data_IF_607775410511
#
_entry.id   IF_607775410511
#
_cell.length_a   1.000
_cell.length_b   1.000
_cell.length_c   1.000
_cell.angle_alpha   90.00
_cell.angle_beta   90.00
_cell.angle_gamma   90.00
#
_symmetry.space_group_name_H-M   'P 1'
#
loop_
_entity.id
_entity.type
_entity.pdbx_description
1 polymer ?
#
# COMPACT_ATOMS: atom_id res chain seq x y z
N UNK A 1 38.10 -75.87 -36.14
CA UNK A 1 39.29 -76.06 -35.32
C UNK A 1 39.92 -74.19 -35.22
N UNK A 2 39.86 -73.62 -33.62
CA UNK A 2 40.24 -71.92 -33.38
C UNK A 2 39.58 -71.35 -34.00
N UNK A 3 39.23 -70.18 -33.45
CA UNK A 3 39.68 -69.53 -32.09
C UNK A 3 38.93 -68.39 -31.44
N UNK A 4 38.54 -68.66 -29.89
CA UNK A 4 38.65 -67.51 -29.10
C UNK A 4 38.21 -65.90 -29.17
N UNK A 5 37.29 -65.54 -28.44
CA UNK A 5 37.40 -64.29 -27.62
C UNK A 5 37.34 -63.10 -28.24
N UNK A 6 36.71 -61.85 -28.20
CA UNK A 6 37.14 -60.73 -27.66
C UNK A 6 35.50 -60.19 -27.09
N UNK A 7 35.42 -60.13 -25.75
CA UNK A 7 34.42 -58.98 -25.06
C UNK A 7 34.70 -57.57 -25.48
N UNK A 8 33.89 -57.20 -25.70
CA UNK A 8 34.19 -55.69 -26.06
C UNK A 8 32.44 -55.44 -25.14
N UNK A 9 32.79 -54.93 -24.37
CA UNK A 9 31.42 -53.72 -23.43
C UNK A 9 31.65 -52.96 -24.11
N UNK A 10 30.32 -52.10 -24.88
CA UNK A 10 29.99 -50.81 -25.21
C UNK A 10 29.16 -50.68 -24.26
N UNK A 11 29.82 -49.54 -23.46
CA UNK A 11 29.34 -48.35 -22.29
C UNK A 11 28.60 -47.80 -23.51
N UNK A 12 27.17 -47.71 -23.53
CA UNK A 12 26.53 -46.63 -23.80
C UNK A 12 26.49 -45.21 -22.15
N UNK A 13 27.54 -44.13 -23.56
CA UNK A 13 27.80 -42.82 -22.80
C UNK A 13 26.37 -42.32 -22.40
N UNK A 14 25.36 -42.29 -21.34
CA UNK A 14 24.16 -41.33 -21.29
C UNK A 14 24.29 -39.83 -21.22
N UNK A 15 24.48 -39.11 -22.41
CA UNK A 15 24.71 -37.62 -22.22
C UNK A 15 23.52 -37.65 -21.88
N UNK A 16 23.35 -36.62 -20.80
CA UNK A 16 22.63 -36.15 -19.96
C UNK A 16 22.70 -34.44 -20.12
N UNK A 17 21.90 -34.11 -21.17
CA UNK A 17 21.80 -32.33 -21.68
C UNK A 17 21.38 -32.25 -20.65
N UNK A 18 21.94 -31.06 -19.63
CA UNK A 18 21.63 -30.65 -18.98
C UNK A 18 21.08 -28.88 -19.37
N UNK A 19 20.32 -28.60 -20.15
CA UNK A 19 19.99 -27.28 -20.49
C UNK A 19 19.89 -26.28 -18.97
N UNK A 20 21.05 -26.06 -18.26
CA UNK A 20 20.91 -24.73 -17.89
C UNK A 20 20.23 -23.38 -18.27
N UNK A 21 18.77 -23.26 -17.71
CA UNK A 21 18.44 -21.99 -18.09
C UNK A 21 19.02 -21.02 -17.40
N UNK A 22 19.73 -20.23 -18.26
CA UNK A 22 20.62 -18.95 -17.53
C UNK A 22 19.58 -17.89 -17.79
N UNK A 23 18.46 -18.18 -16.32
CA UNK A 23 17.89 -16.38 -16.09
C UNK A 23 19.03 -15.44 -15.94
N UNK A 24 18.37 -14.91 -17.34
CA UNK A 24 19.53 -13.52 -17.37
C UNK A 24 19.11 -12.81 -16.58
N UNK A 25 20.09 -12.07 -15.90
CA UNK A 25 20.02 -11.10 -14.69
C UNK A 25 19.69 -9.73 -15.48
N UNK A 26 18.86 -9.44 -15.90
CA UNK A 26 19.02 -8.12 -16.95
C UNK A 26 19.27 -7.18 -15.84
N UNK A 27 20.16 -6.37 -15.49
CA UNK A 27 19.36 -5.30 -14.79
C UNK A 27 18.37 -3.87 -15.51
N UNK A 28 17.67 -4.17 -14.69
CA UNK A 28 16.39 -4.19 -15.47
C UNK A 28 16.39 -2.27 -15.39
N UNK A 29 16.21 -1.74 -16.69
CA UNK A 29 15.51 -0.15 -16.92
C UNK A 29 14.68 -0.13 -16.07
N UNK A 30 14.33 0.48 -14.84
CA UNK A 30 12.57 0.85 -14.35
C UNK A 30 11.62 0.93 -15.79
N UNK A 31 11.16 -0.60 -15.66
CA UNK A 31 9.75 -0.96 -16.17
C UNK A 31 9.29 0.16 -15.51
N UNK A 32 8.07 0.92 -15.88
CA UNK A 32 6.89 1.21 -15.16
C UNK A 32 5.82 -0.15 -14.86
N UNK A 33 5.35 -0.03 -13.68
CA UNK A 33 4.46 -0.56 -13.36
C UNK A 33 3.34 -0.48 -13.80
N UNK A 34 2.61 -1.61 -14.57
CA UNK A 34 1.07 -1.42 -15.12
C UNK A 34 0.47 -0.55 -13.99
N UNK A 35 0.16 0.64 -14.76
CA UNK A 35 -0.54 1.55 -13.87
C UNK A 35 -2.28 1.05 -13.99
N UNK A 36 -2.85 0.37 -12.76
CA UNK A 36 -3.88 -0.21 -13.10
C UNK A 36 -5.22 0.85 -13.04
N UNK A 37 -5.77 0.58 -13.73
CA UNK A 37 -7.31 1.03 -13.51
C UNK A 37 -7.44 1.23 -12.13
N UNK A 38 -8.19 1.97 -11.53
CA UNK A 38 -8.56 2.01 -10.00
C UNK A 38 -9.87 1.36 -10.15
N UNK A 39 -10.29 0.64 -8.88
CA UNK A 39 -11.85 -0.04 -8.45
C UNK A 39 -12.67 0.96 -8.60
N UNK A 40 -13.89 1.20 -8.84
CA UNK A 40 -15.11 2.08 -9.21
C UNK A 40 -15.32 1.68 -7.25
N UNK A 41 -15.85 3.58 -6.69
CA UNK A 41 -16.08 3.27 -5.34
C UNK A 41 -17.04 2.30 -4.72
N UNK A 42 -16.78 1.77 -3.50
CA UNK A 42 -17.66 1.24 -2.79
C UNK A 42 -17.11 1.47 -1.53
N UNK A 43 -18.44 2.01 -0.75
CA UNK A 43 -17.54 2.25 0.55
C UNK A 43 -19.00 2.88 1.34
N UNK A 44 -18.90 2.32 2.64
CA UNK A 44 -19.71 2.45 3.89
C UNK A 44 -20.09 4.49 3.69
N UNK A 45 -21.57 4.98 4.13
CA UNK A 45 -21.58 6.07 4.44
C UNK A 45 -20.42 6.55 5.67
N UNK A 46 -20.54 5.78 6.42
CA UNK A 46 -19.28 6.36 8.19
C UNK A 46 -17.92 6.51 7.18
N UNK A 47 -17.30 5.68 6.60
CA UNK A 47 -16.45 5.43 6.19
C UNK A 47 -16.38 6.72 5.10
N UNK A 48 -16.98 7.02 3.71
CA UNK A 48 -16.79 7.79 3.40
C UNK A 48 -16.82 9.69 4.11
N UNK A 49 -17.54 9.19 5.03
CA UNK A 49 -17.45 10.57 5.79
C UNK A 49 -16.39 11.41 6.56
N UNK A 50 -15.73 10.45 7.01
CA UNK A 50 -14.40 10.60 7.42
C UNK A 50 -13.26 10.37 6.91
N UNK A 51 -13.18 10.27 5.30
CA UNK A 51 -12.18 9.90 4.60
C UNK A 51 -11.26 11.20 4.78
N UNK A 52 -9.73 10.77 4.50
CA UNK A 52 -8.81 11.84 4.51
C UNK A 52 -8.76 12.82 3.34
N UNK A 53 -8.27 13.84 3.31
CA UNK A 53 -7.72 14.78 1.88
C UNK A 53 -6.36 14.39 2.34
N UNK A 54 -6.02 14.06 1.23
CA UNK A 54 -4.48 13.63 0.55
C UNK A 54 -4.06 14.36 0.02
N UNK A 55 -2.61 14.71 -0.19
CA UNK A 55 -1.34 15.35 -0.85
C UNK A 55 0.04 14.59 -0.77
N UNK A 56 0.74 14.60 -1.71
CA UNK A 56 2.22 14.10 -1.97
C UNK A 56 2.80 15.29 -2.58
N UNK A 57 4.54 15.24 -1.89
CA UNK A 57 5.09 15.79 -1.93
C UNK A 57 5.89 15.41 -3.63
N UNK A 58 6.69 16.37 -4.12
CA UNK A 58 7.94 16.09 -5.19
C UNK A 58 8.72 14.81 -5.06
N UNK A 59 9.06 14.57 -3.96
CA UNK A 59 10.34 13.49 -3.40
C UNK A 59 9.69 12.45 -3.12
N UNK A 60 8.65 11.35 -4.21
CA UNK A 60 8.19 10.56 -3.79
C UNK A 60 7.46 9.79 -4.56
N UNK A 61 6.65 8.77 -5.15
CA UNK A 61 5.72 7.92 -6.06
C UNK A 61 4.27 8.66 -5.51
N UNK A 62 3.75 8.91 -6.42
CA UNK A 62 1.92 9.31 -6.62
C UNK A 62 1.25 7.62 -5.69
N UNK A 63 0.18 7.45 -5.30
CA UNK A 63 -0.52 6.52 -5.19
C UNK A 63 -1.05 5.54 -6.43
N UNK A 64 -0.90 4.66 -6.07
CA UNK A 64 -1.72 3.49 -7.44
C UNK A 64 -2.58 2.82 -6.83
N UNK A 65 -3.58 2.33 -8.02
CA UNK A 65 -4.27 1.14 -7.61
C UNK A 65 -3.55 -0.24 -7.16
N UNK A 66 -3.68 -0.59 -5.68
CA UNK A 66 -3.12 -2.05 -5.90
C UNK A 66 -3.60 -3.12 -6.57
N UNK A 67 -4.89 -3.14 -7.10
CA UNK A 67 -5.74 -3.96 -7.36
C UNK A 67 -6.23 -4.18 -8.67
N UNK A 68 -6.63 -4.29 -9.94
CA UNK A 68 -7.56 -3.80 -10.67
C UNK A 68 -8.74 -5.05 -10.14
N UNK A 69 -9.73 -4.63 -10.95
CA UNK A 69 -11.29 -5.11 -11.29
C UNK A 69 -11.24 -6.89 -11.95
N UNK A 70 -9.84 -7.42 -12.31
CA UNK A 70 -10.03 -8.08 -13.20
C UNK A 70 -9.27 -9.25 -11.90
N UNK A 71 -8.87 -8.21 -10.57
CA UNK A 71 -8.12 -9.35 -9.20
C UNK A 71 -6.19 -9.43 -9.97
N UNK A 72 -5.76 -8.50 -11.18
CA UNK A 72 -4.55 -8.26 -10.80
C UNK A 72 -4.06 -7.66 -9.96
N UNK A 73 -3.44 -8.03 -9.22
CA UNK A 73 -2.39 -7.18 -8.76
C UNK A 73 -1.23 -6.15 -9.27
N UNK A 74 -0.91 -5.23 -8.96
CA UNK A 74 0.28 -3.87 -8.41
C UNK A 74 1.59 -4.49 -8.78
N UNK A 75 1.96 -4.82 -9.55
CA UNK A 75 3.56 -5.82 -8.97
C UNK A 75 4.67 -4.69 -8.70
N UNK A 76 4.43 -3.85 -8.08
CA UNK A 76 4.74 -2.48 -7.80
C UNK A 76 6.60 -2.26 -8.56
N UNK A 77 7.19 -1.35 -8.23
CA UNK A 77 8.26 -0.67 -8.95
C UNK A 77 9.90 -1.26 -7.82
N UNK A 78 10.54 -1.71 -8.80
CA UNK A 78 11.84 -1.74 -8.37
C UNK A 78 12.66 -0.42 -7.74
N UNK A 79 12.74 -0.38 -6.03
CA UNK A 79 13.71 0.79 -5.59
C UNK A 79 15.12 0.92 -6.39
N UNK A 80 14.93 1.72 -7.72
CA UNK A 80 15.80 2.01 -7.94
C UNK A 80 15.33 3.33 -9.17
N UNK A 81 16.85 4.03 -9.50
CA UNK A 81 16.41 5.12 -10.21
C UNK A 81 16.40 6.07 -9.39
N UNK A 82 15.19 7.62 -9.83
CA UNK A 82 15.11 8.81 -9.50
C UNK A 82 14.06 7.89 -8.14
N UNK A 83 14.09 8.75 -7.35
CA UNK A 83 13.01 8.60 -5.85
C UNK A 83 11.53 8.64 -6.63
N UNK A 84 10.93 9.25 -7.13
CA UNK A 84 9.73 9.38 -8.25
C UNK A 84 9.50 8.65 -9.45
N UNK A 85 11.03 8.05 -10.07
CA UNK A 85 11.28 7.41 -11.01
C UNK A 85 9.80 6.20 -11.80
N UNK A 86 9.53 6.55 -12.71
CA UNK A 86 8.72 5.80 -12.99
C UNK A 86 6.62 5.38 -12.27
N UNK A 87 6.70 6.13 -10.95
CA UNK A 87 5.31 6.12 -10.49
C UNK A 87 5.02 7.25 -10.44
N UNK A 88 5.04 8.44 -10.90
CA UNK A 88 4.34 9.70 -11.09
C UNK A 88 3.63 10.09 -12.35
N UNK A 89 3.83 9.44 -13.38
CA UNK A 89 2.93 10.10 -14.36
C UNK A 89 1.64 9.06 -14.60
N UNK A 90 0.96 9.72 -14.94
CA UNK A 90 -0.89 9.31 -15.13
C UNK A 90 -1.07 8.32 -13.85
N UNK A 91 -0.59 8.52 -12.89
CA UNK A 91 -0.75 7.97 -11.35
C UNK A 91 -1.87 8.69 -10.74
N UNK A 92 -2.39 10.11 -10.79
CA UNK A 92 -3.13 10.78 -10.58
C UNK A 92 -4.54 10.66 -10.50
N UNK A 93 -5.67 10.17 -10.10
CA UNK A 93 -7.02 9.95 -10.27
C UNK A 93 -7.36 8.74 -10.57
N UNK A 94 -5.97 7.75 -10.84
CA UNK A 94 -5.86 6.38 -10.83
C UNK A 94 -5.70 5.14 -9.44
N UNK A 95 -6.06 5.98 -8.40
CA UNK A 95 -5.17 5.23 -7.07
C UNK A 95 -7.18 4.69 -6.49
N UNK A 96 -6.82 3.85 -5.57
CA UNK A 96 -8.04 3.87 -4.29
C UNK A 96 -7.40 4.39 -3.01
N UNK A 97 -8.37 4.93 -2.18
CA UNK A 97 -8.28 4.87 -1.13
C UNK A 97 -9.09 3.61 -0.27
N UNK A 98 -8.50 2.88 0.30
CA UNK A 98 -8.60 1.30 0.89
C UNK A 98 -9.50 1.48 2.32
N UNK A 99 -10.22 0.85 3.06
CA UNK A 99 -10.75 1.21 4.45
C UNK A 99 -11.38 0.18 5.19
N UNK A 100 -10.69 -0.28 6.12
CA UNK A 100 -11.93 -1.12 7.32
C UNK A 100 -11.62 -0.06 8.35
N UNK A 101 -12.83 -0.83 8.55
CA UNK A 101 -13.55 0.01 10.32
C UNK A 101 -13.37 -1.02 11.23
N UNK A 102 -13.74 -0.81 12.95
CA UNK A 102 -13.78 -1.30 13.87
C UNK A 102 -14.34 -0.67 15.00
N UNK A 103 -15.89 -1.56 15.45
CA UNK A 103 -16.12 -0.57 16.28
C UNK A 103 -16.28 -1.25 17.71
N UNK A 104 -15.94 -0.38 19.08
CA UNK A 104 -16.02 -1.63 20.08
C UNK A 104 -15.90 -0.76 21.66
N UNK A 105 -16.72 -0.82 22.15
CA UNK A 105 -16.18 0.23 24.03
C UNK A 105 -16.98 1.35 23.40
N UNK A 106 -17.73 1.87 23.10
CA UNK A 106 -17.70 3.30 22.81
C UNK A 106 -17.28 4.07 21.73
N UNK A 107 -16.33 3.75 20.91
CA UNK A 107 -15.62 3.85 19.60
C UNK A 107 -15.61 3.17 18.62
N UNK A 108 -15.14 3.67 17.38
CA UNK A 108 -14.74 3.09 16.36
C UNK A 108 -13.57 3.88 15.72
N UNK A 109 -12.95 3.42 15.23
CA UNK A 109 -11.88 3.51 14.43
C UNK A 109 -11.78 2.73 12.76
N UNK A 110 -11.30 3.90 12.33
CA UNK A 110 -11.15 3.54 10.35
C UNK A 110 -10.15 3.56 10.11
N UNK A 111 -9.23 2.49 9.46
CA UNK A 111 -8.18 3.07 8.89
C UNK A 111 -8.17 3.32 7.11
N UNK A 112 -7.83 4.13 6.85
CA UNK A 112 -7.62 4.30 5.43
C UNK A 112 -6.26 4.55 5.08
N UNK A 113 -5.76 3.87 3.87
CA UNK A 113 -4.40 3.58 3.10
C UNK A 113 -4.01 3.22 1.87
N UNK A 114 -3.26 4.00 1.48
CA UNK A 114 -2.75 4.03 0.25
C UNK A 114 -1.95 3.39 -0.42
N UNK A 115 -1.91 2.88 -1.50
CA UNK A 115 -0.86 2.63 -1.91
C UNK A 115 0.35 2.72 -2.65
N UNK A 116 1.82 2.83 -2.65
CA UNK A 116 2.90 3.19 -3.72
C UNK A 116 3.46 2.06 -4.19
N UNK A 117 3.91 2.91 -5.40
CA UNK A 117 4.70 1.03 -6.15
C UNK A 117 5.95 0.82 -5.47
N UNK A 118 6.50 2.18 -4.52
CA UNK A 118 7.93 1.75 -4.15
C UNK A 118 7.79 2.81 -3.48
N UNK A 119 9.48 2.49 -2.27
CA UNK A 119 9.55 3.39 -1.21
C UNK A 119 10.97 3.40 -1.08
N UNK A 120 11.71 4.41 -1.42
CA UNK A 120 13.37 4.83 -1.66
C UNK A 120 13.49 5.92 -0.72
N UNK A 121 15.33 5.40 0.23
CA UNK A 121 15.64 6.33 1.03
C UNK A 121 16.79 6.98 0.31
N UNK A 122 17.05 6.97 -1.13
CA UNK A 122 18.70 7.25 -1.41
C UNK A 122 17.77 7.75 -3.21
N UNK A 123 18.28 8.99 -3.22
CA UNK A 123 18.30 9.55 -4.03
C UNK A 123 18.89 8.41 -5.93
N UNK A 124 19.88 7.98 -5.66
CA UNK A 124 20.54 7.18 -6.45
C UNK A 124 20.03 5.82 -6.53
N UNK A 125 19.47 4.93 -5.84
CA UNK A 125 18.99 3.56 -5.79
C UNK A 125 19.95 3.01 -6.14
N UNK A 126 21.33 3.09 -5.12
CA UNK A 126 22.43 2.10 -5.24
C UNK A 126 22.68 1.82 -4.27
N UNK A 127 22.39 2.39 -3.04
CA UNK A 127 22.62 2.11 -1.52
C UNK A 127 21.54 0.61 -1.60
N UNK A 128 20.60 0.26 -2.30
CA UNK A 128 19.79 -0.62 -2.01
C UNK A 128 18.97 -0.25 -0.51
N UNK A 129 19.39 1.00 0.13
CA UNK A 129 18.17 1.58 1.07
C UNK A 129 17.01 1.78 0.49
N UNK A 130 15.72 0.96 0.22
CA UNK A 130 14.58 0.94 0.20
C UNK A 130 13.55 -0.46 -0.51
N UNK A 131 12.07 -0.48 -0.48
CA UNK A 131 11.65 -1.70 -0.74
C UNK A 131 10.50 -1.40 -2.28
N UNK A 132 10.31 -2.61 -3.17
CA UNK A 132 9.43 -2.55 -3.63
C UNK A 132 7.95 -2.41 -3.12
N UNK A 133 6.85 -2.11 -3.37
CA UNK A 133 5.91 -1.44 -2.71
C UNK A 133 6.14 -0.54 -1.71
N UNK A 134 4.48 -0.01 -1.61
CA UNK A 134 4.22 0.93 0.15
C UNK A 134 3.16 0.82 0.78
N UNK A 135 2.66 0.94 1.82
CA UNK A 135 1.15 1.33 2.11
C UNK A 135 1.58 1.89 3.41
N UNK A 136 1.02 3.62 3.45
CA UNK A 136 1.04 4.30 4.42
C UNK A 136 -0.68 4.59 4.74
N UNK A 137 -1.14 5.04 5.92
CA UNK A 137 -2.18 4.94 6.70
C UNK A 137 -2.77 6.01 7.27
N UNK A 138 -3.84 6.02 7.53
CA UNK A 138 -4.40 7.08 8.68
C UNK A 138 -5.54 6.47 9.77
N UNK A 139 -5.43 6.51 10.42
CA UNK A 139 -6.66 5.72 11.55
C UNK A 139 -7.04 7.05 12.10
N UNK A 140 -8.46 6.77 11.82
CA UNK A 140 -9.60 8.29 12.39
C UNK A 140 -10.29 7.41 13.64
N UNK A 141 -10.38 8.27 14.76
CA UNK A 141 -10.98 7.53 15.75
C UNK A 141 -11.99 8.36 16.25
N UNK A 142 -13.18 7.83 15.98
CA UNK A 142 -14.68 8.28 16.35
C UNK A 142 -15.53 7.63 17.36
N UNK A 143 -15.58 8.72 18.28
CA UNK A 143 -16.92 8.17 19.67
C UNK A 143 -17.87 7.75 18.60
N UNK A 144 -19.04 6.64 19.10
CA UNK A 144 -19.97 6.27 18.29
C UNK A 144 -20.74 7.38 18.54
N UNK A 145 -21.74 7.69 17.09
CA UNK A 145 -22.48 8.51 17.40
C UNK A 145 -22.31 9.95 16.98
N UNK A 146 -20.78 10.24 17.25
CA UNK A 146 -20.33 11.38 17.06
C UNK A 146 -20.18 11.87 16.08
N UNK A 147 -20.78 13.27 15.17
CA UNK A 147 -20.39 14.04 13.99
C UNK A 147 -19.06 13.55 13.50
N UNK A 148 -17.82 14.35 14.36
CA UNK A 148 -16.24 14.78 14.51
C UNK A 148 -15.33 13.47 14.99
N UNK A 149 -14.43 12.94 14.20
CA UNK A 149 -13.33 12.61 14.89
C UNK A 149 -12.62 13.20 16.20
N UNK A 150 -12.06 12.49 17.34
CA UNK A 150 -11.42 13.13 18.34
C UNK A 150 -9.82 12.92 18.16
N UNK A 151 -9.37 12.35 17.06
CA UNK A 151 -8.06 11.33 17.49
C UNK A 151 -7.76 11.19 15.84
N UNK A 152 -6.61 11.69 15.19
CA UNK A 152 -5.71 11.39 14.03
C UNK A 152 -4.41 10.73 13.87
N UNK A 153 -4.38 9.47 13.59
CA UNK A 153 -3.25 8.94 13.25
C UNK A 153 -2.68 8.68 12.32
N UNK A 154 -1.83 9.41 11.90
CA UNK A 154 -0.47 8.85 10.59
C UNK A 154 0.73 8.01 10.78
N UNK A 155 0.17 7.27 9.78
CA UNK A 155 1.79 6.25 9.65
C UNK A 155 3.05 7.23 9.50
N UNK A 156 4.28 6.26 10.24
CA UNK A 156 5.33 6.72 10.05
C UNK A 156 6.52 6.17 10.87
N UNK A 157 7.61 5.18 9.83
CA UNK A 157 7.89 4.27 10.21
C UNK A 157 7.85 3.32 11.31
N UNK A 158 7.05 2.50 10.20
CA UNK A 158 6.31 1.38 11.39
C UNK A 158 5.48 1.78 12.81
N UNK A 159 5.67 3.31 13.12
CA UNK A 159 4.65 3.72 14.28
C UNK A 159 3.80 4.90 13.48
N UNK A 160 3.39 5.39 14.80
CA UNK A 160 2.17 6.75 14.50
C UNK A 160 2.47 7.69 15.05
N UNK A 161 2.24 9.00 14.57
CA UNK A 161 2.11 9.98 15.13
C UNK A 161 0.25 10.72 15.39
N UNK A 162 0.25 10.60 16.70
CA UNK A 162 -0.89 10.64 16.99
C UNK A 162 -1.56 12.23 17.68
N UNK A 163 -2.58 12.57 17.11
CA UNK A 163 -3.15 13.77 17.83
C UNK A 163 -4.49 14.41 18.29
N UNK A 164 -5.11 15.15 18.65
CA UNK A 164 -6.37 15.21 19.19
C UNK A 164 -6.89 15.97 17.74
N UNK A 165 -8.00 15.55 17.19
CA UNK A 165 -8.60 16.67 16.23
C UNK A 165 -8.18 18.37 16.17
N UNK A 166 -8.29 18.64 17.55
CA UNK A 166 -8.23 19.80 18.01
C UNK A 166 -6.93 20.86 17.21
N UNK A 167 -5.53 19.61 17.43
CA UNK A 167 -4.22 19.92 17.24
C UNK A 167 -4.10 19.47 15.31
N UNK A 168 -5.65 18.71 14.81
CA UNK A 168 -5.09 18.38 13.57
C UNK A 168 -5.32 19.51 12.22
N UNK A 169 -5.03 19.10 10.92
CA UNK A 169 -5.46 20.03 10.14
C UNK A 169 -6.43 19.21 9.73
N UNK A 170 -7.60 19.97 9.67
CA UNK A 170 -8.67 19.47 8.70
C UNK A 170 -9.20 20.40 8.00
N UNK A 171 -10.16 19.90 7.00
CA UNK A 171 -11.50 20.43 6.37
C UNK A 171 -13.13 19.50 6.46
N UNK A 172 -13.46 20.96 7.81
CA UNK A 172 -14.65 20.37 8.00
C UNK A 172 -14.47 18.77 8.79
N UNK A 173 -14.54 17.64 8.74
CA UNK A 173 -14.50 16.35 9.46
C UNK A 173 -13.35 15.29 8.61
N UNK A 174 -12.99 15.93 7.13
CA UNK A 174 -11.59 15.57 6.78
C UNK A 174 -10.30 16.15 6.82
N UNK A 175 -9.37 14.78 7.73
CA UNK A 175 -7.83 15.01 7.79
C UNK A 175 -7.19 15.27 6.65
N UNK A 176 -6.26 16.37 6.51
CA UNK A 176 -5.23 16.61 5.72
C UNK A 176 -3.86 15.80 5.85
N UNK A 177 -3.56 15.18 5.07
CA UNK A 177 -2.25 14.08 5.06
C UNK A 177 -1.58 14.31 3.95
N UNK A 178 -0.49 14.59 4.26
CA UNK A 178 0.87 14.36 3.36
C UNK A 178 1.77 13.12 2.92
N UNK A 179 1.74 12.35 2.20
CA UNK A 179 2.75 11.58 1.71
C UNK A 179 3.99 12.30 1.26
N UNK A 180 5.43 11.75 2.10
CA UNK A 180 6.40 13.30 1.75
C UNK A 180 7.60 11.89 2.20
N UNK A 181 9.06 12.10 1.60
CA UNK A 181 9.93 12.10 2.15
C UNK A 181 10.52 12.08 3.56
N UNK A 182 10.81 11.45 4.65
CA UNK A 182 11.28 12.08 5.65
C UNK A 182 12.89 12.25 5.93
N UNK A 183 13.04 13.26 5.81
CA UNK A 183 14.40 13.13 5.74
C UNK A 183 15.46 12.46 4.59
N UNK A 184 16.24 11.72 5.57
CA UNK A 184 17.11 10.47 5.03
C UNK A 184 16.46 9.40 5.22
N UNK A 185 15.32 9.18 6.11
CA UNK A 185 14.69 8.11 5.89
C UNK A 185 14.16 7.74 4.78
N UNK A 186 13.14 6.60 4.49
CA UNK A 186 12.26 6.53 3.68
C UNK A 186 10.70 7.33 3.91
N UNK A 187 9.83 7.10 3.12
CA UNK A 187 8.49 8.03 2.82
C UNK A 187 7.65 7.61 4.29
N UNK A 188 6.53 8.69 4.62
CA UNK A 188 5.95 8.45 5.28
C UNK A 188 4.58 9.26 5.28
N UNK A 189 3.54 9.25 5.64
CA UNK A 189 2.62 10.07 6.33
C UNK A 189 2.85 11.56 7.21
N UNK A 190 2.62 12.61 7.32
CA UNK A 190 2.34 13.32 7.62
C UNK A 190 1.27 14.45 7.98
N UNK A 191 1.12 15.16 8.90
CA UNK A 191 0.04 15.94 9.11
C UNK A 191 0.19 17.43 8.07
N UNK A 192 -0.51 17.97 7.18
CA UNK A 192 -0.47 18.63 6.74
C UNK A 192 0.12 19.96 7.66
N UNK A 193 0.98 21.04 7.10
CA UNK A 193 1.17 22.37 7.36
C UNK A 193 0.78 23.31 7.87
N UNK A 194 0.51 24.05 8.48
CA UNK A 194 -0.97 25.43 8.87
C UNK A 194 -0.54 26.05 7.36
N UNK A 195 -1.61 26.14 6.73
CA UNK A 195 -1.25 27.27 5.17
C UNK A 195 -0.73 26.29 3.94
N UNK A 196 -0.52 25.03 4.18
CA UNK A 196 0.36 24.28 3.15
C UNK A 196 -0.80 24.59 2.19
N UNK A 197 -0.47 24.54 0.76
CA UNK A 197 -1.33 24.38 -0.21
C UNK A 197 -0.64 23.06 -1.06
N UNK A 198 -1.66 22.21 -1.41
CA UNK A 198 -1.50 20.81 -2.18
C UNK A 198 -0.94 21.03 -3.75
N UNK A 199 -0.11 19.85 -3.29
CA UNK A 199 0.58 19.73 -4.64
C UNK A 199 0.21 18.61 -5.46
N UNK A 200 -0.88 17.57 -5.29
CA UNK A 200 -1.37 16.95 -6.12
C UNK A 200 -1.77 17.21 -7.49
N UNK A 201 -3.23 18.20 -7.32
CA UNK A 201 -3.30 18.71 -8.17
C UNK A 201 -2.59 19.78 -9.11
N UNK A 202 -3.00 20.02 -10.39
CA UNK A 202 -2.60 21.11 -11.04
C UNK A 202 -3.10 22.91 -10.77
N UNK A 203 -4.44 22.14 -10.31
CA UNK A 203 -5.17 23.33 -9.60
C UNK A 203 -5.06 23.75 -8.36
N UNK A 204 -4.07 22.76 -7.28
CA UNK A 204 -3.79 23.02 -6.16
C UNK A 204 -5.20 22.50 -5.37
N UNK A 205 -5.74 21.63 -5.78
CA UNK A 205 -6.65 20.36 -4.64
C UNK A 205 -6.24 19.74 -4.32
N UNK A 206 -6.87 19.22 -3.05
CA UNK A 206 -6.27 17.95 -2.47
C UNK A 206 -6.67 16.55 -3.15
N UNK A 207 -5.84 15.75 -3.20
CA UNK A 207 -6.46 14.59 -3.49
C UNK A 207 -7.24 13.72 -2.56
N UNK A 208 -8.83 13.14 -3.33
CA UNK A 208 -9.47 12.39 -3.00
C UNK A 208 -9.52 10.78 -3.34
N UNK A 209 -9.16 9.93 -3.24
CA UNK A 209 -9.28 8.70 -4.25
C UNK A 209 -10.20 7.99 -3.78
N UNK A 210 -10.87 7.04 -4.86
CA UNK A 210 -12.20 6.56 -5.02
C UNK A 210 -12.00 5.56 -3.56
N UNK A 211 -13.16 5.69 -2.82
CA UNK A 211 -12.67 4.90 -1.77
C UNK A 211 -13.39 3.47 -1.98
N UNK A 212 -12.37 1.96 -1.32
CA UNK A 212 -12.98 1.12 -1.00
C UNK A 212 -12.96 0.22 0.17
N UNK A 213 -14.74 0.21 0.73
CA UNK A 213 -14.38 -0.29 2.29
C UNK A 213 -14.37 -1.97 1.89
N UNK A 214 -13.62 -2.20 2.99
CA UNK A 214 -12.58 -3.91 2.95
C UNK A 214 -13.81 -4.47 3.05
N UNK A 215 -15.02 -4.72 3.54
CA UNK A 215 -15.99 -5.66 3.39
C UNK A 215 -17.03 -5.36 2.63
N UNK A 216 -16.82 -4.15 1.52
CA UNK A 216 -17.51 -4.45 0.23
C UNK A 216 -16.66 -3.84 -0.85
N UNK A 217 -15.86 -4.69 -1.30
CA UNK A 217 -14.92 -4.75 -2.77
C UNK A 217 -15.90 -4.84 -3.34
N UNK A 218 -16.23 -4.19 -4.78
CA UNK A 218 -17.14 -4.20 -6.02
C UNK A 218 -16.69 -5.66 -6.57
N UNK A 219 -17.57 -6.32 -7.15
CA UNK A 219 -17.43 -7.19 -7.99
C UNK A 219 -16.78 -7.37 -8.96
N UNK A 220 -15.50 -8.49 -8.63
CA UNK A 220 -14.77 -9.16 -9.92
C UNK A 220 -15.38 -9.06 -11.57
N UNK A 221 -14.81 -8.61 -12.46
CA UNK A 221 -15.30 -8.82 -14.22
C UNK A 221 -14.95 -10.43 -13.98
N UNK A 222 -13.95 -11.07 -13.71
CA UNK A 222 -13.97 -12.27 -13.38
C UNK A 222 -14.77 -12.88 -12.16
N UNK A 223 -15.96 -13.50 -12.39
CA UNK A 223 -16.54 -14.34 -11.33
C UNK A 223 -15.70 -15.36 -10.30
N UNK A 224 -15.03 -15.71 -10.95
CA UNK A 224 -14.35 -17.11 -9.78
C UNK A 224 -13.06 -16.32 -8.83
N UNK A 225 -13.14 -14.91 -9.19
CA UNK A 225 -12.00 -14.36 -8.05
C UNK A 225 -12.89 -13.88 -6.77
N UNK A 226 -12.56 -13.02 -5.90
CA UNK A 226 -12.67 -12.60 -5.02
C UNK A 226 -11.52 -11.64 -4.66
N UNK A 227 -11.72 -9.91 -4.93
CA UNK A 227 -10.89 -9.16 -4.65
C UNK A 227 -10.16 -8.92 -3.60
N UNK A 228 -11.29 -9.06 -2.37
CA UNK A 228 -11.07 -8.59 -0.96
C UNK A 228 -10.19 -9.92 -0.53
N UNK A 229 -10.09 -11.16 -0.85
CA UNK A 229 -9.77 -12.49 -0.69
C UNK A 229 -8.46 -12.32 -1.51
N UNK A 230 -7.80 -12.32 -2.14
CA UNK A 230 -6.98 -11.43 -2.91
C UNK A 230 -6.23 -11.03 -2.30
N UNK A 231 -6.89 -9.65 -2.13
CA UNK A 231 -5.79 -8.45 -1.23
C UNK A 231 -5.52 -8.67 0.24
N UNK A 232 -6.05 -9.74 0.78
CA UNK A 232 -5.70 -10.27 2.41
C UNK A 232 -4.97 -11.30 2.10
N UNK A 233 -4.91 -12.16 1.07
CA UNK A 233 -3.78 -13.01 0.93
C UNK A 233 -2.51 -12.55 0.11
N UNK A 234 -2.21 -11.69 -0.28
CA UNK A 234 -1.06 -10.98 -1.35
C UNK A 234 -0.11 -10.54 -0.29
N UNK A 235 1.16 -11.09 -0.77
CA UNK A 235 1.99 -10.74 -0.27
C UNK A 235 3.08 -9.46 -1.15
N UNK A 236 3.40 -8.27 0.10
CA UNK A 236 3.35 -7.07 -0.56
C UNK A 236 5.29 -6.95 -0.32
N UNK A 237 5.69 -7.56 -0.03
CA UNK A 237 7.56 -8.10 0.58
C UNK A 237 7.50 -7.30 1.51
N UNK A 238 8.07 -6.35 1.63
CA UNK A 238 8.51 -5.42 2.78
C UNK A 238 7.47 -4.37 3.43
N UNK A 239 6.52 -4.32 2.35
CA UNK A 239 5.26 -3.44 2.82
C UNK A 239 4.05 -3.74 3.98
N UNK A 240 3.51 -3.29 4.18
CA UNK A 240 2.97 -4.00 5.17
C UNK A 240 1.35 -3.33 4.92
N UNK A 241 0.51 -4.10 4.32
CA UNK A 241 -0.76 -3.61 3.87
C UNK A 241 -1.73 -3.95 5.07
N UNK A 242 -2.12 -2.49 5.76
CA UNK A 242 -2.76 -2.68 7.16
C UNK A 242 -3.83 -3.00 7.24
N UNK A 243 -5.10 -3.29 6.50
CA UNK A 243 -6.34 -4.02 6.64
C UNK A 243 -5.97 -5.37 6.26
N UNK A 244 -5.43 -6.15 6.14
CA UNK A 244 -5.30 -7.90 6.35
C UNK A 244 -5.26 -8.28 7.53
N UNK A 245 -6.02 -9.31 7.33
CA UNK A 245 -6.54 -10.18 9.14
C UNK A 245 -5.61 -10.38 9.77
N UNK A 246 -4.49 -10.62 8.99
CA UNK A 246 -3.29 -10.57 10.30
C UNK A 246 -2.64 -9.72 10.50
N UNK A 247 -2.92 -8.20 10.14
CA UNK A 247 -1.87 -7.14 10.67
C UNK A 247 -3.46 -5.77 10.96
N UNK A 248 -4.37 -5.81 10.65
CA UNK A 248 -5.94 -5.17 11.10
C UNK A 248 -5.61 -4.75 12.83
N UNK A 249 -5.51 -5.31 13.46
CA UNK A 249 -5.86 -5.01 14.83
C UNK A 249 -4.23 -4.87 15.35
N UNK A 250 -3.09 -5.47 15.27
CA UNK A 250 -1.90 -4.83 15.29
C UNK A 250 -1.54 -3.10 14.86
N UNK A 251 -2.32 -3.12 13.45
CA UNK A 251 -1.92 -1.73 13.34
C UNK A 251 -3.18 -0.63 13.99
N UNK A 252 -4.14 -0.78 14.73
CA UNK A 252 -4.81 -0.42 15.44
C UNK A 252 -4.44 0.05 16.85
N UNK A 253 -3.66 -0.74 17.03
CA UNK A 253 -2.84 -1.00 18.41
C UNK A 253 -1.63 0.33 18.41
N UNK A 254 -1.26 0.35 17.34
CA UNK A 254 0.07 1.34 17.16
C UNK A 254 0.10 2.58 17.05
N UNK A 255 -1.71 2.80 16.49
CA UNK A 255 -2.16 4.19 15.96
C UNK A 255 -2.97 4.24 17.46
N UNK A 256 -3.54 3.42 18.00
CA UNK A 256 -4.43 3.72 19.34
C UNK A 256 -3.80 4.58 20.10
N UNK A 257 -4.68 6.11 20.39
CA UNK A 257 -4.52 7.67 21.51
C UNK A 257 -4.74 6.58 22.44
N UNK A 258 -3.68 6.99 23.66
CA UNK A 258 -3.51 6.95 24.75
C UNK A 258 -4.78 7.54 25.86
N UNK A 259 -5.72 6.53 26.57
CA UNK A 259 -7.11 6.92 27.21
C UNK A 259 -8.25 6.60 26.53
N UNK A 260 -8.14 6.13 25.48
CA UNK A 260 -9.47 5.79 24.88
C UNK A 260 -9.94 4.13 24.87
N UNK A 261 -10.95 3.81 25.57
CA UNK A 261 -12.00 2.80 25.84
C UNK A 261 -11.57 2.05 24.60
N UNK A 262 -11.45 1.96 23.80
CA UNK A 262 -11.32 0.62 22.23
C UNK A 262 -10.21 -0.19 22.65
N UNK A 263 -10.91 -1.66 22.11
CA UNK A 263 -9.97 -2.26 22.07
C UNK A 263 -9.41 -2.89 20.99
N UNK A 264 -8.52 -3.06 20.42
CA UNK A 264 -7.78 -3.52 18.93
C UNK A 264 -8.23 -4.83 19.13
N UNK A 265 -8.03 -5.62 20.29
CA UNK A 265 -7.84 -7.36 20.11
C UNK A 265 -9.11 -7.80 20.16
N UNK A 266 -10.25 -7.16 21.18
CA UNK A 266 -11.56 -6.88 21.45
C UNK A 266 -12.63 -7.41 20.08
N UNK A 267 -13.79 -7.91 20.25
CA UNK A 267 -14.82 -8.17 19.67
C UNK A 267 -15.08 -6.56 18.93
N UNK A 268 -15.60 -6.39 17.65
CA UNK A 268 -16.35 -5.34 17.21
C UNK A 268 -16.70 -5.74 15.97
#
# INVERSE_FOLDING_TARGET
MFQEYKRLAKAAFVAAATTSLAVGLTAGTASAAPNLSNLPESSTSFQRTFQPYFDYDTDGCLPAAAIDLWGNLNGGLNPSGSIGGGCRTDHLGNANTYARAKCNNGWCAIIYTLYFEKDQADPTGISGLGHRHDWECVVVWVKQGAAQPSYISASRHGGFDTIPVDQAPMDGVHAKIVYHKDGVSTHAFRFAKSGETPEAWPDGGWDHPALVSWDHYPASNDPSKNLQTIMNNSDWGNANFPLQDSKFNDTLNKGKPSGIAFDPYGAG
#
